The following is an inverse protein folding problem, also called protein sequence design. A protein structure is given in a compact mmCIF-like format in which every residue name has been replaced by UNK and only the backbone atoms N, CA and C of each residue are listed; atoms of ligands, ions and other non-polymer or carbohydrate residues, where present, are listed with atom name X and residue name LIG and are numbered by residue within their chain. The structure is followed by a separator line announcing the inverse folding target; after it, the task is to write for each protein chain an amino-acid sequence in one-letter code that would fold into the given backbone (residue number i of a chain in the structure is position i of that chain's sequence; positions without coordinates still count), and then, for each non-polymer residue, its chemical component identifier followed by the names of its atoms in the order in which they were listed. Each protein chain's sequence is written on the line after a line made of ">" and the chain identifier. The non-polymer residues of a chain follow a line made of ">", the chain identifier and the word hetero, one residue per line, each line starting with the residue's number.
data_IF_447268057912
#
_entry.id   IF_447268057912
#
_cell.length_a   1.000
_cell.length_b   1.000
_cell.length_c   1.000
_cell.angle_alpha   90.00
_cell.angle_beta   90.00
_cell.angle_gamma   90.00
#
_symmetry.space_group_name_H-M   'P 1'
#
loop_
_entity.id
_entity.type
_entity.pdbx_description
1 polymer ?
#
# COMPACT_ATOMS: atom_id res chain seq x y z
N UNK A 1 6.81 2.41 -22.52
CA UNK A 1 7.24 2.07 -20.96
C UNK A 1 5.96 2.88 -20.19
N UNK A 2 6.41 1.85 -18.66
CA UNK A 2 5.26 2.55 -17.88
C UNK A 2 6.65 3.60 -16.36
N UNK A 3 6.38 3.98 -16.01
CA UNK A 3 7.03 4.77 -14.70
C UNK A 3 6.15 3.73 -13.18
N UNK A 4 6.73 3.48 -12.54
CA UNK A 4 6.46 3.37 -11.21
C UNK A 4 7.45 3.80 -10.17
N UNK A 5 7.41 3.52 -9.04
CA UNK A 5 7.57 3.31 -7.79
C UNK A 5 8.15 1.98 -7.18
N UNK A 6 9.96 2.83 -6.35
CA UNK A 6 9.95 1.70 -5.81
C UNK A 6 9.59 1.09 -5.15
N UNK A 7 9.15 -0.03 -3.85
CA UNK A 7 8.32 -0.77 -3.14
C UNK A 7 6.81 -0.73 -3.62
N UNK A 8 6.34 -0.46 -4.65
CA UNK A 8 5.27 -0.56 -5.37
C UNK A 8 4.58 -1.80 -5.19
N UNK A 9 3.54 -2.58 -5.40
CA UNK A 9 3.48 -3.86 -5.70
C UNK A 9 1.81 -3.43 -6.53
N UNK A 10 1.88 -4.01 -7.92
CA UNK A 10 1.06 -4.12 -8.82
C UNK A 10 0.56 -5.29 -9.15
N UNK A 11 0.88 -6.51 -8.58
CA UNK A 11 0.36 -7.69 -8.96
C UNK A 11 1.79 -8.89 -9.43
N UNK A 12 0.82 -9.77 -9.88
CA UNK A 12 2.28 -10.74 -10.47
C UNK A 12 2.35 -10.23 -11.72
N UNK A 13 3.02 -9.89 -12.56
CA UNK A 13 2.57 -9.77 -14.09
C UNK A 13 4.61 -9.06 -14.16
N UNK A 14 5.12 -9.60 -15.42
CA UNK A 14 6.08 -9.31 -15.58
C UNK A 14 6.97 -7.76 -15.34
N UNK A 15 5.69 -6.96 -16.29
CA UNK A 15 6.33 -5.42 -16.01
C UNK A 15 5.85 -4.89 -14.42
N UNK A 16 4.39 -5.59 -13.43
CA UNK A 16 4.63 -5.13 -12.22
C UNK A 16 5.92 -5.55 -11.36
N UNK A 17 6.29 -6.77 -11.36
CA UNK A 17 7.62 -7.56 -10.90
C UNK A 17 8.68 -6.70 -11.00
N UNK A 18 8.61 -5.43 -11.32
CA UNK A 18 10.03 -4.52 -11.27
C UNK A 18 10.43 -3.69 -10.11
N UNK A 19 11.02 -3.92 -9.60
CA UNK A 19 11.37 -2.90 -8.10
C UNK A 19 9.95 -3.08 -7.06
N UNK A 20 9.18 -4.09 -7.41
CA UNK A 20 8.09 -3.57 -6.11
C UNK A 20 9.54 -4.09 -4.73
N UNK A 21 10.07 -5.11 -5.02
CA UNK A 21 11.10 -5.68 -3.59
C UNK A 21 12.16 -5.59 -4.11
N UNK A 22 13.57 -4.52 -4.03
CA UNK A 22 14.52 -4.13 -3.94
C UNK A 22 15.69 -4.19 -3.81
N UNK A 23 16.96 -5.15 -3.57
CA UNK A 23 17.97 -4.34 -2.79
C UNK A 23 18.41 -3.08 -2.76
N UNK A 24 18.81 -2.41 -2.02
CA UNK A 24 19.32 -0.46 -1.97
C UNK A 24 20.39 -0.66 -2.46
N UNK A 25 21.12 -1.59 -2.16
CA UNK A 25 22.90 -1.46 -2.50
C UNK A 25 23.04 -1.79 -3.89
N UNK A 26 22.07 -2.29 -4.69
CA UNK A 26 22.20 -2.20 -6.36
C UNK A 26 20.80 -1.65 -7.01
N UNK A 27 20.11 -0.85 -6.47
CA UNK A 27 18.46 -0.34 -6.78
C UNK A 27 19.55 1.26 -7.48
N UNK A 28 20.64 1.70 -7.10
CA UNK A 28 21.23 2.82 -8.08
C UNK A 28 20.72 4.23 -6.83
N UNK A 29 20.92 4.95 -7.54
CA UNK A 29 20.83 6.39 -6.56
C UNK A 29 19.35 6.53 -6.44
N UNK A 30 19.15 7.15 -5.34
CA UNK A 30 17.86 7.88 -4.93
C UNK A 30 16.82 8.30 -5.96
N UNK A 31 17.58 9.50 -6.58
CA UNK A 31 17.47 10.22 -7.60
C UNK A 31 17.23 9.52 -9.23
N UNK A 32 17.55 8.19 -8.97
CA UNK A 32 17.77 7.35 -10.47
C UNK A 32 17.80 6.15 -10.00
N UNK A 33 16.62 5.28 -9.07
CA UNK A 33 16.21 4.28 -9.23
C UNK A 33 16.98 3.38 -10.67
N UNK A 34 17.43 2.14 -10.44
CA UNK A 34 18.03 0.99 -11.23
C UNK A 34 16.58 -0.06 -11.32
N UNK A 35 15.81 0.00 -12.84
CA UNK A 35 14.78 -1.03 -12.55
C UNK A 35 15.68 -2.32 -12.59
N UNK A 36 14.70 -3.32 -11.39
CA UNK A 36 15.61 -4.27 -10.83
C UNK A 36 14.36 -5.55 -11.05
N UNK A 37 14.68 -7.08 -11.56
CA UNK A 37 13.48 -7.77 -11.88
C UNK A 37 13.43 -8.31 -10.18
N UNK A 38 12.56 -8.58 -9.79
CA UNK A 38 11.75 -8.86 -8.06
C UNK A 38 11.85 -10.83 -8.69
N UNK A 39 11.76 -11.15 -9.73
CA UNK A 39 11.50 -12.90 -9.77
C UNK A 39 12.13 -13.35 -11.14
N UNK A 40 12.73 -14.61 -10.64
CA UNK A 40 13.26 -15.47 -11.77
C UNK A 40 12.38 -15.19 -12.63
N UNK A 41 12.72 -15.50 -13.97
CA UNK A 41 11.90 -15.76 -15.11
C UNK A 41 11.52 -14.61 -15.95
N UNK A 42 11.29 -13.41 -15.34
CA UNK A 42 10.65 -12.13 -16.55
C UNK A 42 12.20 -11.63 -17.05
N UNK A 43 11.85 -11.79 -18.68
CA UNK A 43 12.35 -12.20 -19.92
C UNK A 43 13.98 -10.58 -19.78
N UNK A 44 14.66 -10.34 -20.09
CA UNK A 44 15.77 -9.40 -19.66
C UNK A 44 15.61 -8.12 -20.46
N UNK A 45 14.65 -8.20 -21.60
CA UNK A 45 13.96 -6.96 -22.20
C UNK A 45 12.60 -5.96 -21.59
N UNK A 46 12.03 -6.69 -20.54
CA UNK A 46 10.96 -6.36 -19.69
C UNK A 46 11.56 -5.09 -19.28
N UNK A 47 12.36 -5.03 -18.53
CA UNK A 47 12.93 -4.20 -17.81
C UNK A 47 13.58 -2.72 -18.64
N UNK A 48 13.73 -3.24 -19.95
CA UNK A 48 13.94 -1.54 -20.87
C UNK A 48 12.48 -0.68 -21.40
N UNK A 49 11.28 -1.51 -20.36
CA UNK A 49 9.92 -1.02 -20.80
C UNK A 49 9.66 -0.22 -19.15
N UNK A 50 10.01 -0.43 -18.02
CA UNK A 50 9.72 -0.02 -16.89
C UNK A 50 10.58 1.26 -16.21
N UNK A 51 10.39 2.20 -15.93
CA UNK A 51 11.44 3.17 -14.88
C UNK A 51 10.40 2.96 -14.28
N UNK A 52 11.61 3.47 -13.06
CA UNK A 52 11.23 3.11 -11.73
C UNK A 52 12.10 4.44 -10.93
N UNK A 53 11.04 5.35 -10.02
CA UNK A 53 11.34 6.60 -9.32
C UNK A 53 11.02 6.34 -7.37
N UNK A 54 11.61 7.00 -6.83
CA UNK A 54 11.23 6.98 -5.63
C UNK A 54 10.09 7.75 -4.87
N UNK A 55 9.13 7.00 -4.40
CA UNK A 55 7.95 7.33 -3.75
C UNK A 55 8.31 8.23 -3.10
N UNK A 56 7.49 9.43 -2.77
CA UNK A 56 7.18 10.66 -1.94
C UNK A 56 8.69 11.89 -1.90
N UNK A 57 9.32 11.23 -3.49
CA UNK A 57 10.55 12.04 -4.20
C UNK A 57 10.21 12.96 -5.32
N UNK A 58 9.71 13.84 -5.10
CA UNK A 58 9.05 14.40 -6.50
C UNK A 58 10.29 15.21 -7.37
N UNK A 59 11.18 15.24 -6.65
CA UNK A 59 12.81 15.56 -7.64
C UNK A 59 13.01 14.21 -8.24
N UNK A 60 12.87 12.82 -7.72
CA UNK A 60 13.21 11.78 -8.69
C UNK A 60 11.92 11.73 -9.91
N UNK A 61 10.88 11.69 -9.46
CA UNK A 61 9.55 11.77 -9.98
C UNK A 61 9.74 12.38 -11.61
N UNK A 62 10.23 13.98 -11.24
CA UNK A 62 10.81 14.97 -12.42
C UNK A 62 11.85 13.99 -13.17
N UNK A 63 12.72 13.70 -12.76
CA UNK A 63 13.72 13.69 -13.38
C UNK A 63 13.76 12.16 -14.62
N UNK A 64 12.85 11.22 -13.74
CA UNK A 64 12.78 10.21 -14.48
C UNK A 64 11.46 10.58 -15.87
N UNK A 65 10.79 11.79 -15.75
CA UNK A 65 9.81 12.02 -16.72
C UNK A 65 10.42 13.13 -17.80
N UNK A 66 11.28 13.85 -17.50
CA UNK A 66 12.35 14.61 -18.30
C UNK A 66 12.75 13.96 -18.87
N UNK A 67 13.66 12.62 -18.52
CA UNK A 67 14.58 11.95 -19.12
C UNK A 67 13.96 10.41 -19.98
N UNK A 68 12.45 10.46 -19.56
CA UNK A 68 12.28 9.26 -20.54
C UNK A 68 10.49 9.83 -21.06
N UNK A 69 10.05 11.12 -21.16
CA UNK A 69 9.09 11.86 -21.53
C UNK A 69 8.69 10.80 -22.67
N UNK A 70 9.12 11.37 -24.13
CA UNK A 70 8.44 10.70 -25.54
C UNK A 70 8.42 8.99 -25.11
N UNK A 71 8.88 8.41 -24.21
CA UNK A 71 8.78 6.94 -24.19
C UNK A 71 7.51 6.64 -23.06
N UNK A 72 7.29 7.52 -22.33
CA UNK A 72 6.26 7.33 -20.93
C UNK A 72 4.84 7.19 -21.46
N UNK A 73 3.93 5.79 -21.46
CA UNK A 73 2.53 5.94 -21.83
C UNK A 73 1.58 6.45 -20.19
N UNK A 74 2.27 5.85 -19.49
CA UNK A 74 1.36 5.84 -18.04
C UNK A 74 2.67 5.83 -16.95
N UNK A 75 1.70 6.29 -15.73
CA UNK A 75 2.67 6.24 -14.43
C UNK A 75 1.45 5.21 -13.44
N UNK A 76 1.78 4.19 -12.88
CA UNK A 76 1.39 3.78 -12.03
C UNK A 76 1.86 3.91 -10.48
N UNK A 77 1.16 3.98 -9.67
CA UNK A 77 1.55 4.19 -8.13
C UNK A 77 0.35 3.72 -7.33
N UNK A 78 0.54 3.29 -6.08
CA UNK A 78 -0.16 3.17 -4.79
C UNK A 78 -0.24 4.49 -4.58
N UNK A 79 -1.83 5.27 -4.35
CA UNK A 79 -1.60 6.26 -3.50
C UNK A 79 -1.29 6.79 -2.32
N UNK A 80 -1.06 5.65 -1.58
CA UNK A 80 -0.79 5.29 -0.08
C UNK A 80 0.06 4.03 -0.30
N UNK A 81 1.26 3.70 -0.10
CA UNK A 81 2.25 3.06 -0.14
C UNK A 81 2.04 1.62 1.01
N UNK A 82 1.53 0.66 0.52
CA UNK A 82 0.30 -0.72 1.54
C UNK A 82 1.57 -2.12 1.61
N UNK A 83 2.19 -1.89 0.69
CA UNK A 83 3.43 -2.93 0.06
C UNK A 83 4.69 -3.15 1.32
N UNK A 84 4.99 -1.50 1.70
CA UNK A 84 6.28 -1.50 2.60
C UNK A 84 6.00 -1.10 4.28
N UNK A 85 4.82 -1.16 4.39
CA UNK A 85 3.98 -1.03 5.87
C UNK A 85 3.22 -0.03 5.46
N UNK A 86 2.67 1.05 6.30
CA UNK A 86 1.68 2.35 5.80
C UNK A 86 2.77 3.47 5.48
N UNK A 87 2.66 3.83 4.40
CA UNK A 87 3.23 5.01 4.22
C UNK A 87 2.67 6.24 3.19
N UNK A 88 2.10 7.08 4.10
CA UNK A 88 1.38 8.34 3.13
C UNK A 88 2.11 8.98 1.97
N UNK A 89 1.48 9.73 1.32
CA UNK A 89 1.99 10.76 0.48
C UNK A 89 2.61 11.53 1.23
N UNK A 90 3.41 12.50 0.95
CA UNK A 90 3.91 13.79 1.62
C UNK A 90 2.78 15.00 1.01
N UNK A 91 2.76 16.37 1.82
CA UNK A 91 1.37 17.39 1.12
C UNK A 91 2.08 17.57 -0.49
N UNK A 92 1.25 17.46 -0.77
CA UNK A 92 0.44 17.87 -2.47
C UNK A 92 1.51 16.87 -3.52
N UNK A 93 2.17 16.03 -2.76
CA UNK A 93 2.85 14.71 -3.84
C UNK A 93 2.01 14.45 -4.84
N UNK A 94 0.66 13.71 -4.66
CA UNK A 94 -0.12 13.75 -5.32
C UNK A 94 -0.75 14.01 -6.12
N UNK A 95 -0.98 15.29 -6.10
CA UNK A 95 -1.43 16.21 -6.91
C UNK A 95 -0.46 17.09 -8.15
N UNK A 96 0.99 16.77 -7.25
CA UNK A 96 2.20 17.52 -8.00
C UNK A 96 2.08 16.35 -9.53
N UNK A 97 2.63 14.78 -8.73
CA UNK A 97 2.68 13.87 -9.93
C UNK A 97 1.09 13.92 -11.34
N UNK A 98 0.31 14.32 -10.60
CA UNK A 98 -0.41 14.49 -11.55
C UNK A 98 -0.29 15.81 -12.60
N UNK A 99 -0.19 16.93 -11.90
CA UNK A 99 0.13 17.64 -13.30
C UNK A 99 0.92 18.18 -13.70
N UNK A 100 2.77 17.50 -13.02
CA UNK A 100 3.42 16.99 -13.92
C UNK A 100 3.28 16.07 -14.91
N UNK A 101 2.67 14.68 -15.18
CA UNK A 101 2.44 13.55 -15.86
C UNK A 101 1.60 14.06 -17.54
N UNK A 102 0.61 15.01 -16.51
CA UNK A 102 -0.21 15.65 -17.38
C UNK A 102 0.22 16.50 -18.32
N UNK A 103 0.98 17.65 -17.85
CA UNK A 103 2.39 18.56 -18.68
C UNK A 103 2.97 17.76 -19.46
N UNK A 104 2.93 16.44 -19.73
CA UNK A 104 3.89 15.22 -20.21
C UNK A 104 2.75 14.32 -21.03
N UNK A 105 1.73 14.48 -21.62
CA UNK A 105 0.95 13.57 -22.00
C UNK A 105 1.34 12.31 -21.18
N UNK A 106 0.92 12.41 -20.46
CA UNK A 106 1.34 11.11 -19.48
C UNK A 106 0.05 10.40 -18.50
N UNK A 107 -0.15 8.97 -18.79
CA UNK A 107 -1.46 8.86 -17.91
C UNK A 107 -1.41 8.52 -16.55
N UNK A 108 -1.87 8.88 -15.47
CA UNK A 108 -1.91 8.56 -14.49
C UNK A 108 -2.94 7.67 -13.67
N UNK A 109 -2.23 6.39 -12.95
CA UNK A 109 -3.41 5.35 -12.98
C UNK A 109 -2.86 4.96 -11.57
N UNK A 110 -3.65 4.94 -10.75
CA UNK A 110 -3.72 4.71 -9.22
C UNK A 110 -4.21 3.44 -8.84
N UNK A 111 -2.79 2.21 -8.27
CA UNK A 111 -3.71 1.55 -7.71
C UNK A 111 -4.12 1.51 -6.32
N UNK A 112 -5.60 1.36 -6.48
CA UNK A 112 -6.34 1.32 -5.39
C UNK A 112 -6.85 0.11 -4.63
N UNK A 113 -6.42 -0.74 -5.44
CA UNK A 113 -6.74 -2.11 -5.00
C UNK A 113 -6.63 -2.41 -3.41
N UNK A 114 -5.69 -1.49 -2.72
CA UNK A 114 -5.83 -1.71 -1.37
C UNK A 114 -6.55 -0.71 -0.50
N UNK A 115 -6.20 0.46 -1.48
CA UNK A 115 -7.06 1.96 -0.53
C UNK A 115 -8.35 2.12 -1.12
N UNK A 116 -8.92 1.48 -2.07
CA UNK A 116 -10.12 1.50 -2.98
C UNK A 116 -10.83 0.97 -1.79
N UNK A 117 -12.17 1.61 -1.35
CA UNK A 117 -13.25 1.80 -0.40
C UNK A 117 -13.14 1.21 0.99
N UNK A 118 -11.64 1.49 1.57
CA UNK A 118 -10.69 1.27 2.54
C UNK A 118 -10.71 2.60 3.73
N UNK A 119 -9.78 3.52 2.89
CA UNK A 119 -9.52 4.67 3.51
C UNK A 119 -10.76 5.42 3.50
N UNK A 120 -11.57 5.43 2.49
CA UNK A 120 -12.53 6.41 2.29
C UNK A 120 -13.45 6.00 1.51
N UNK A 121 -14.99 5.82 1.46
CA UNK A 121 -16.08 5.38 0.31
C UNK A 121 -15.32 5.77 -1.23
N UNK A 122 -14.95 6.73 -1.45
CA UNK A 122 -13.64 6.87 -2.91
C UNK A 122 -12.67 7.00 -2.81
N UNK A 123 -12.18 6.01 -1.53
CA UNK A 123 -10.60 5.62 -1.69
C UNK A 123 -9.62 6.34 -1.75
N UNK A 124 -8.90 6.54 -1.44
CA UNK A 124 -7.46 7.94 -1.60
C UNK A 124 -7.45 8.67 -2.55
N UNK A 125 -8.35 8.98 -3.48
CA UNK A 125 -9.26 9.83 -4.10
C UNK A 125 -9.60 10.74 -3.76
N UNK A 126 -10.89 9.98 -3.10
CA UNK A 126 -11.22 10.98 -1.99
C UNK A 126 -10.76 11.44 -1.00
N UNK A 127 -9.47 10.68 -0.11
CA UNK A 127 -8.89 11.34 1.31
C UNK A 127 -8.53 12.42 0.87
N UNK A 128 -7.53 12.16 -0.54
CA UNK A 128 -6.45 13.51 -0.62
C UNK A 128 -6.66 14.26 -2.03
N UNK A 129 -7.91 14.35 -2.29
CA UNK A 129 -8.92 15.25 -3.00
C UNK A 129 -8.18 15.14 -4.53
N UNK A 130 -7.32 14.26 -4.52
CA UNK A 130 -6.59 14.00 -6.69
C UNK A 130 -7.43 12.95 -7.20
N UNK A 131 -7.99 12.88 -8.60
CA UNK A 131 -8.03 12.09 -9.48
C UNK A 131 -6.92 12.13 -10.47
N UNK A 132 -6.82 10.54 -10.64
CA UNK A 132 -6.14 9.53 -11.58
C UNK A 132 -6.76 9.81 -12.62
N UNK A 133 -6.25 9.53 -14.28
CA UNK A 133 -7.23 8.71 -15.66
C UNK A 133 -7.11 8.09 -15.32
N UNK A 134 -7.07 6.78 -14.52
CA UNK A 134 -7.63 5.30 -14.46
C UNK A 134 -7.27 4.94 -13.05
N UNK A 135 -7.87 4.01 -12.65
CA UNK A 135 -7.72 3.30 -11.33
C UNK A 135 -7.94 1.92 -11.29
N UNK A 136 -7.13 0.64 -10.50
CA UNK A 136 -7.58 -0.59 -10.44
C UNK A 136 -8.05 -0.57 -8.99
N UNK A 137 -8.91 -1.27 -8.95
CA UNK A 137 -9.68 -1.92 -7.88
C UNK A 137 -9.61 -3.56 -7.47
N UNK A 138 -9.91 -3.35 -6.61
CA UNK A 138 -9.79 -5.42 -5.64
C UNK A 138 -10.49 -5.55 -4.76
N UNK A 139 -9.80 -6.43 -3.56
CA UNK A 139 -10.24 -6.59 -2.19
C UNK A 139 -11.50 -6.05 -1.44
N UNK A 140 -11.36 -4.82 -1.20
CA UNK A 140 -12.30 -4.19 -0.34
C UNK A 140 -13.85 -4.13 -1.49
N UNK A 141 -13.64 -4.54 -2.53
CA UNK A 141 -14.39 -4.35 -3.99
C UNK A 141 -15.70 -5.28 -3.54
N UNK A 142 -14.56 -6.44 -3.47
CA UNK A 142 -15.21 -7.64 -3.39
C UNK A 142 -16.13 -8.38 -2.25
N UNK A 143 -15.34 -7.66 -1.07
CA UNK A 143 -15.95 -8.26 0.42
C UNK A 143 -15.84 -9.58 0.48
N UNK A 144 -14.47 -10.40 -0.20
CA UNK A 144 -14.25 -11.60 -0.24
C UNK A 144 -14.36 -12.83 -1.52
N UNK A 145 -15.26 -12.26 -2.32
CA UNK A 145 -15.38 -12.79 -3.59
C UNK A 145 -13.88 -12.53 -4.60
N UNK A 146 -13.73 -13.27 -5.37
CA UNK A 146 -12.65 -12.78 -6.51
C UNK A 146 -12.89 -12.21 -7.83
N UNK A 147 -12.70 -10.42 -7.69
CA UNK A 147 -13.42 -9.43 -8.20
C UNK A 147 -11.75 -8.78 -8.25
N UNK A 148 -11.75 -7.75 -9.73
CA UNK A 148 -10.97 -6.62 -9.36
C UNK A 148 -12.08 -5.81 -11.02
N UNK A 149 -11.57 -4.80 -10.68
CA UNK A 149 -11.72 -3.93 -11.91
C UNK A 149 -10.94 -3.09 -12.13
N UNK A 150 -10.96 -2.17 -13.46
CA UNK A 150 -10.14 -0.84 -13.95
C UNK A 150 -11.49 0.06 -14.53
N UNK A 151 -11.47 1.36 -14.19
CA UNK A 151 -12.30 2.31 -14.21
C UNK A 151 -11.46 3.25 -14.51
N UNK A 152 -12.01 4.61 -15.32
CA UNK A 152 -11.38 6.08 -15.66
C UNK A 152 -12.16 6.51 -16.17
N UNK A 153 -11.52 7.32 -17.21
CA UNK A 153 -12.25 8.49 -18.20
C UNK A 153 -12.81 7.43 -19.48
N UNK A 154 -13.76 7.82 -19.98
CA UNK A 154 -14.59 7.32 -21.37
C UNK A 154 -13.65 7.60 -22.41
N UNK A 155 -12.65 8.56 -22.29
CA UNK A 155 -12.05 8.58 -23.42
C UNK A 155 -10.91 6.88 -23.74
N UNK A 156 -10.80 6.35 -22.35
CA UNK A 156 -9.50 5.95 -22.52
C UNK A 156 -10.35 4.38 -22.34
N UNK A 157 -11.03 4.18 -21.63
CA UNK A 157 -11.73 3.21 -21.18
C UNK A 157 -12.85 2.85 -22.91
N UNK A 158 -13.37 3.86 -23.29
CA UNK A 158 -13.60 3.36 -25.05
C UNK A 158 -12.90 2.85 -25.95
N UNK A 159 -11.08 2.68 -25.48
CA UNK A 159 -10.40 1.90 -26.33
C UNK A 159 -10.46 0.64 -25.81
N UNK A 160 -11.14 -0.27 -24.91
CA UNK A 160 -11.97 -1.29 -24.87
C UNK A 160 -12.60 -1.78 -24.91
N UNK A 161 -12.50 -2.60 -25.97
CA UNK A 161 -13.83 -3.40 -26.94
C UNK A 161 -15.45 -1.86 -27.00
N UNK A 162 -15.61 -1.83 -28.06
CA UNK A 162 -15.22 -2.73 -29.40
C UNK A 162 -13.68 -1.42 -29.92
N UNK A 163 -13.15 -0.88 -29.24
CA UNK A 163 -11.56 0.07 -29.42
C UNK A 163 -10.99 -1.17 -29.78
N UNK A 164 -9.77 -0.72 -29.26
CA UNK A 164 -8.29 -1.30 -30.03
C UNK A 164 -7.56 -2.37 -29.37
N UNK A 165 -8.47 -2.17 -27.70
CA UNK A 165 -7.41 -3.19 -26.83
C UNK A 165 -8.66 -4.64 -26.64
N UNK A 166 -8.24 -5.65 -26.47
CA UNK A 166 -8.57 -7.07 -26.24
C UNK A 166 -8.69 -7.12 -24.60
N UNK A 167 -9.76 -7.32 -24.15
CA UNK A 167 -9.90 -7.84 -22.84
C UNK A 167 -11.17 -8.47 -22.77
N UNK A 168 -10.96 -9.64 -21.94
CA UNK A 168 -11.66 -10.82 -21.52
C UNK A 168 -10.90 -11.68 -21.08
N UNK A 169 -11.93 -12.61 -20.15
CA UNK A 169 -11.62 -13.59 -19.58
C UNK A 169 -12.80 -14.57 -19.24
N UNK A 170 -12.54 -15.93 -18.92
CA UNK A 170 -13.89 -16.67 -18.72
C UNK A 170 -14.67 -16.40 -17.83
N UNK A 171 -13.81 -15.85 -16.33
CA UNK A 171 -14.65 -15.73 -15.07
C UNK A 171 -14.94 -14.04 -14.76
N UNK A 172 -14.80 -13.00 -16.10
CA UNK A 172 -14.42 -11.97 -15.85
C UNK A 172 -16.46 -11.84 -15.64
N UNK A 173 -17.04 -10.92 -14.58
CA UNK A 173 -18.24 -10.81 -14.40
C UNK A 173 -19.26 -11.88 -14.38
N UNK A 174 -18.46 -12.98 -13.73
CA UNK A 174 -19.35 -14.17 -13.14
C UNK A 174 -20.31 -13.91 -12.32
N UNK A 175 -21.41 -14.27 -12.44
CA UNK A 175 -22.45 -13.83 -11.41
C UNK A 175 -22.10 -14.00 -9.75
N UNK A 176 -21.55 -15.06 -9.35
CA UNK A 176 -21.35 -14.80 -8.30
C UNK A 176 -20.14 -13.48 -7.48
N UNK A 177 -19.48 -13.49 -8.23
CA UNK A 177 -18.81 -12.36 -7.93
C UNK A 177 -19.30 -10.86 -8.26
N UNK A 178 -20.34 -10.86 -9.11
CA UNK A 178 -21.04 -9.41 -9.10
C UNK A 178 -22.10 -9.42 -7.74
N UNK A 179 -22.58 -10.35 -7.43
CA UNK A 179 -23.47 -10.52 -6.39
C UNK A 179 -22.62 -10.28 -5.42
N UNK A 180 -21.44 -10.94 -4.67
CA UNK A 180 -20.65 -10.43 -3.29
C UNK A 180 -20.46 -9.25 -3.63
N UNK A 181 -19.81 -8.85 -4.70
CA UNK A 181 -19.29 -7.56 -4.65
C UNK A 181 -20.47 -6.33 -4.35
N UNK A 182 -21.82 -6.63 -5.24
CA UNK A 182 -23.02 -5.69 -4.90
C UNK A 182 -23.79 -5.69 -3.42
N UNK A 183 -23.56 -7.13 -3.14
CA UNK A 183 -24.10 -7.15 -1.52
C UNK A 183 -23.01 -6.09 -0.40
N UNK A 184 -21.33 -5.91 -0.93
CA UNK A 184 -20.57 -5.90 -0.30
C UNK A 184 -20.64 -4.16 -0.37
N UNK A 185 -20.58 -3.26 -1.48
CA UNK A 185 -20.91 -2.45 -1.92
C UNK A 185 -21.91 -1.48 -1.22
N UNK A 186 -23.31 -2.33 -0.96
CA UNK A 186 -24.41 -1.83 -0.23
C UNK A 186 -24.22 -1.72 1.18
N UNK A 187 -23.89 -2.70 1.49
CA UNK A 187 -23.62 -2.67 2.91
C UNK A 187 -22.33 -1.70 3.25
N UNK A 188 -21.42 -1.45 2.60
CA UNK A 188 -20.45 -0.32 2.43
C UNK A 188 -20.68 1.16 2.56
N UNK A 189 -21.85 1.02 1.48
CA UNK A 189 -23.21 2.53 1.62
C UNK A 189 -23.93 3.09 2.34
N UNK A 190 -24.54 1.70 2.53
CA UNK A 190 -25.02 2.22 4.50
C UNK A 190 -24.85 2.53 5.31
N UNK A 191 -23.30 1.99 5.67
CA UNK A 191 -22.58 2.27 6.49
C UNK A 191 -22.17 3.89 6.38
N UNK A 192 -21.59 4.49 5.13
CA UNK A 192 -21.55 5.40 4.81
C UNK A 192 -20.19 6.58 5.82
N UNK A 193 -20.31 7.45 6.40
CA UNK A 193 -19.38 8.18 7.03
C UNK A 193 -19.67 7.75 8.55
N UNK A 194 -20.38 7.22 8.75
CA UNK A 194 -20.35 6.57 10.35
C UNK A 194 -19.45 5.66 10.57
N UNK A 195 -19.75 4.67 9.18
CA UNK A 195 -18.68 3.18 9.33
C UNK A 195 -17.01 4.02 8.92
N UNK A 196 -16.59 4.78 7.91
CA UNK A 196 -15.49 5.28 8.10
C UNK A 196 -15.20 6.18 9.05
N UNK A 197 -15.74 6.68 9.85
CA UNK A 197 -15.78 7.82 11.21
C UNK A 197 -15.42 6.39 12.18
N UNK A 198 -16.18 6.04 12.40
CA UNK A 198 -15.85 4.24 13.24
C UNK A 198 -14.00 4.08 13.19
N UNK A 199 -13.87 3.28 11.78
CA UNK A 199 -12.16 3.49 11.41
C UNK A 199 -11.38 4.07 11.82
N UNK A 200 -11.67 5.50 11.50
CA UNK A 200 -11.21 6.29 11.90
C UNK A 200 -10.51 6.93 13.54
N UNK A 201 -11.77 6.31 14.12
CA UNK A 201 -11.42 6.14 15.80
C UNK A 201 -10.90 4.90 16.30
N UNK A 202 -10.82 3.79 15.44
CA UNK A 202 -10.12 2.79 15.93
C UNK A 202 -8.73 2.69 15.34
N UNK A 203 -8.42 3.74 14.47
CA UNK A 203 -7.18 3.97 13.77
C UNK A 203 -6.52 4.49 14.78
N UNK A 204 -6.78 5.88 15.40
CA UNK A 204 -6.84 6.51 16.23
C UNK A 204 -6.23 6.03 17.08
N UNK A 205 -7.16 5.31 17.83
CA UNK A 205 -7.05 4.54 19.24
C UNK A 205 -5.70 3.22 19.40
N UNK A 206 -5.75 3.03 18.24
CA UNK A 206 -4.41 1.81 18.26
C UNK A 206 -3.17 2.39 17.66
N UNK A 207 -2.94 4.24 17.00
CA UNK A 207 -1.74 4.22 16.45
C UNK A 207 -1.23 4.93 18.57
N UNK A 208 -2.04 5.41 18.77
CA UNK A 208 -1.95 6.57 20.16
C UNK A 208 -0.87 5.42 21.37
N UNK A 209 -2.35 4.15 21.39
CA UNK A 209 -1.82 3.03 22.13
C UNK A 209 -0.93 2.27 22.03
N UNK A 210 -0.30 2.07 20.73
CA UNK A 210 0.85 1.48 20.42
C UNK A 210 1.84 2.16 20.73
N UNK A 211 1.73 3.57 20.52
CA UNK A 211 2.85 4.68 21.03
C UNK A 211 3.55 4.79 22.38
N UNK A 212 2.01 4.58 23.28
CA UNK A 212 2.00 5.01 24.67
C UNK A 212 3.11 3.65 25.28
N UNK A 213 2.46 2.64 24.62
CA UNK A 213 2.62 1.54 24.99
C UNK A 213 4.40 1.22 24.59
N UNK A 214 4.80 1.82 23.68
CA UNK A 214 5.95 1.68 23.53
C UNK A 214 7.14 2.81 24.12
N UNK A 215 6.53 4.01 24.53
CA UNK A 215 6.85 4.91 25.63
C UNK A 215 6.96 4.38 27.32
N UNK A 216 6.12 3.40 27.71
CA UNK A 216 6.33 3.05 28.88
C UNK A 216 7.31 1.53 28.86
N UNK A 217 7.24 0.91 27.98
CA UNK A 217 7.81 0.26 27.57
C UNK A 217 9.61 0.31 27.37
N UNK A 218 10.00 1.53 26.98
CA UNK A 218 10.87 2.46 26.41
C UNK A 218 11.64 1.71 25.52
N UNK A 219 10.93 0.77 24.31
CA UNK A 219 11.29 0.88 23.02
C UNK A 219 10.98 1.63 21.87
N UNK A 220 11.81 1.70 20.75
CA UNK A 220 11.96 2.23 19.63
C UNK A 220 10.90 2.05 19.02
N UNK A 221 9.49 2.76 18.82
CA UNK A 221 8.01 2.19 17.43
C UNK A 221 8.50 3.72 17.32
N UNK A 222 8.16 3.59 16.04
CA UNK A 222 6.91 4.24 15.02
C UNK A 222 5.92 3.92 14.39
N UNK A 223 4.89 4.31 14.82
CA UNK A 223 3.44 4.29 14.32
C UNK A 223 3.40 5.16 13.22
N UNK A 224 2.91 4.54 12.01
CA UNK A 224 2.23 5.25 10.48
C UNK A 224 1.12 4.54 10.50
N UNK A 225 0.17 5.29 10.21
CA UNK A 225 -1.51 4.78 9.90
C UNK A 225 -2.25 5.93 8.97
N UNK A 226 -3.08 5.31 8.27
CA UNK A 226 -4.24 5.81 7.38
C UNK A 226 -5.58 5.29 7.31
N UNK A 227 -6.29 5.81 7.98
CA UNK A 227 -7.88 5.25 8.29
C UNK A 227 -8.13 4.25 7.50
N UNK A 228 -7.88 3.09 8.57
CA UNK A 228 -8.44 1.72 8.63
C UNK A 228 -7.23 1.24 7.83
N UNK A 229 -5.99 1.34 8.35
CA UNK A 229 -4.65 0.78 8.31
C UNK A 229 -3.48 1.19 8.86
N UNK A 230 -2.68 0.45 9.38
CA UNK A 230 -1.66 0.80 10.63
C UNK A 230 -0.23 -0.11 10.33
N UNK A 231 1.04 0.37 9.98
CA UNK A 231 1.95 -0.37 10.70
C UNK A 231 2.68 0.12 11.57
N UNK A 232 3.46 -0.81 12.50
CA UNK A 232 4.39 -0.05 13.68
C UNK A 232 5.57 -0.76 13.34
N UNK A 233 6.48 0.43 13.46
CA UNK A 233 7.39 -0.19 12.88
C UNK A 233 9.15 -0.02 14.14
N UNK A 234 9.86 -0.74 14.45
CA UNK A 234 10.95 -1.15 15.13
C UNK A 234 12.33 -0.66 15.03
N UNK A 235 12.20 0.97 15.25
CA UNK A 235 13.57 1.74 14.79
C UNK A 235 13.30 2.57 15.50
N UNK A 236 14.61 4.32 15.36
CA UNK A 236 14.92 5.00 15.54
C UNK A 236 14.58 6.50 14.87
N UNK A 237 14.03 6.15 13.98
CA UNK A 237 13.60 7.34 13.02
C UNK A 237 12.24 7.69 13.59
N UNK A 238 12.39 8.84 13.18
CA UNK A 238 11.15 9.70 13.57
C UNK A 238 10.10 9.54 12.44
N UNK A 239 10.22 8.83 11.08
CA UNK A 239 9.38 9.03 9.76
C UNK A 239 10.00 7.71 9.20
N UNK A 240 9.07 7.28 8.63
CA UNK A 240 9.22 6.60 6.96
C UNK A 240 8.64 6.94 6.36
N UNK A 241 9.36 7.82 5.06
CA UNK A 241 8.58 8.27 3.76
C UNK A 241 8.79 7.54 2.82
N UNK A 242 9.76 6.30 2.34
CA UNK A 242 9.59 5.84 1.32
C UNK A 242 10.22 4.56 1.86
N UNK A 243 10.40 3.24 0.22
CA UNK A 243 10.78 2.24 0.57
C UNK A 243 11.78 1.96 0.63
N UNK A 244 13.28 2.54 0.61
CA UNK A 244 14.44 2.28 1.32
C UNK A 244 14.43 2.59 2.61
N UNK A 245 13.92 3.67 3.11
CA UNK A 245 13.98 3.90 4.62
C UNK A 245 12.77 2.53 5.13
N UNK A 246 12.05 2.32 5.08
CA UNK A 246 11.52 0.75 5.60
C UNK A 246 12.10 -0.33 5.53
N UNK A 247 13.43 -0.11 4.71
CA UNK A 247 14.26 -1.29 4.64
C UNK A 247 15.05 -1.30 5.71
N UNK A 248 15.22 -0.15 6.73
CA UNK A 248 16.29 0.67 7.85
C UNK A 248 15.62 -0.22 9.22
N UNK A 249 14.61 -0.84 9.53
CA UNK A 249 13.51 -1.57 10.33
C UNK A 249 14.36 -2.85 11.36
N UNK A 250 14.17 -2.88 12.46
CA UNK A 250 14.34 -4.07 13.21
C UNK A 250 13.58 -5.26 13.18
N UNK A 251 13.86 -5.82 11.81
CA UNK A 251 13.07 -6.80 11.11
C UNK A 251 13.08 -8.21 12.27
N UNK A 252 14.10 -8.08 13.00
CA UNK A 252 14.40 -9.58 14.19
C UNK A 252 13.36 -8.94 15.44
N UNK A 253 13.66 -7.96 15.76
CA UNK A 253 12.54 -7.10 16.72
C UNK A 253 11.28 -7.77 15.84
N UNK A 254 10.93 -6.83 15.27
CA UNK A 254 9.35 -7.53 14.44
C UNK A 254 9.15 -8.72 14.62
N UNK A 255 9.66 -9.50 13.99
CA UNK A 255 9.01 -11.19 14.26
C UNK A 255 8.86 -11.62 15.80
N UNK A 256 9.86 -11.24 17.37
CA UNK A 256 9.45 -11.80 18.07
C UNK A 256 8.13 -11.11 18.89
N UNK A 257 8.46 -9.95 18.59
CA UNK A 257 7.22 -9.30 18.72
C UNK A 257 5.52 -9.94 18.04
N UNK A 258 6.03 -9.84 16.69
CA UNK A 258 4.93 -11.34 16.17
C UNK A 258 4.63 -12.16 16.62
N UNK A 259 5.17 -13.23 17.53
CA UNK A 259 5.52 -14.51 18.18
C UNK A 259 4.90 -14.23 19.17
N UNK A 260 5.16 -13.65 19.74
CA UNK A 260 4.70 -13.27 20.80
C UNK A 260 3.18 -12.65 21.38
N UNK A 261 2.65 -11.99 20.29
CA UNK A 261 1.74 -11.54 19.71
C UNK A 261 0.44 -13.14 18.93
N UNK A 262 1.05 -13.58 18.79
CA UNK A 262 0.87 -14.94 18.43
C UNK A 262 0.22 -15.90 19.85
N UNK A 263 1.37 -15.97 20.39
CA UNK A 263 1.37 -17.05 21.81
C UNK A 263 -0.44 -16.01 22.52
N UNK A 264 -0.27 -15.29 22.85
CA UNK A 264 -1.23 -14.40 22.94
C UNK A 264 -3.25 -14.31 22.02
N UNK A 265 -2.86 -14.78 20.92
CA UNK A 265 -3.62 -15.33 20.25
C UNK A 265 -4.52 -14.13 19.79
N UNK A 266 -3.08 -13.19 19.08
CA UNK A 266 -3.18 -12.43 17.90
C UNK A 266 -2.61 -12.30 17.53
N UNK A 267 -3.29 -12.51 15.79
CA UNK A 267 -2.46 -12.56 14.91
C UNK A 267 -2.56 -11.07 14.09
N UNK A 268 -0.74 -11.05 13.98
CA UNK A 268 -0.47 -9.90 12.93
C UNK A 268 0.21 -10.92 11.67
N UNK A 269 0.36 -10.32 10.60
CA UNK A 269 1.49 -10.62 9.70
C UNK A 269 3.00 -10.73 10.08
N UNK A 270 3.67 -11.61 9.54
CA UNK A 270 5.24 -11.97 10.13
C UNK A 270 6.20 -10.67 9.53
N UNK A 271 5.72 -10.53 8.04
CA UNK A 271 6.44 -9.65 7.52
C UNK A 271 5.49 -8.31 8.14
N UNK A 272 7.21 -7.65 8.34
CA UNK A 272 6.64 -5.98 8.52
C UNK A 272 6.09 -4.92 7.37
N UNK A 273 6.34 -5.72 6.57
CA UNK A 273 6.08 -4.69 5.04
C UNK A 273 4.01 -4.48 4.80
N UNK A 274 3.97 -5.66 5.94
CA UNK A 274 2.09 -5.98 5.35
C UNK A 274 1.45 -5.26 6.69
N UNK A 275 1.09 -4.59 6.60
CA UNK A 275 -0.06 -3.53 7.35
C UNK A 275 -0.79 -4.42 8.14
N UNK A 276 -1.12 -4.14 9.26
CA UNK A 276 -2.33 -4.36 10.34
C UNK A 276 -3.36 -3.61 9.74
N UNK A 277 -4.27 -4.41 9.53
CA UNK A 277 -6.01 -4.06 8.67
C UNK A 277 -6.84 -4.37 9.91
N UNK A 278 -8.03 -3.77 10.08
CA UNK A 278 -9.60 -4.11 10.70
C UNK A 278 -10.98 -4.11 10.20
N UNK A 279 -11.78 -4.92 10.21
CA UNK A 279 -12.93 -4.88 10.01
C UNK A 279 -13.72 -4.62 10.79
N UNK A 280 -15.19 -4.07 9.83
CA UNK A 280 -16.70 -3.51 10.55
C UNK A 280 -16.83 -4.36 11.64
N UNK A 281 -16.01 -5.68 11.95
CA UNK A 281 -16.33 -5.96 12.96
C UNK A 281 -15.84 -5.78 13.98
N UNK A 282 -14.56 -5.55 14.00
CA UNK A 282 -13.63 -4.93 15.21
C UNK A 282 -14.27 -3.50 16.16
N UNK A 283 -14.32 -4.01 17.53
CA UNK A 283 -14.83 -2.60 18.06
C UNK A 283 -14.10 -2.35 19.07
N UNK A 284 -14.26 -1.38 20.23
CA UNK A 284 -13.42 -0.89 20.73
C UNK A 284 -12.44 -1.97 21.66
N UNK A 285 -13.11 -3.01 22.17
CA UNK A 285 -12.99 -3.84 23.13
C UNK A 285 -11.98 -4.64 22.58
N UNK A 286 -12.24 -5.13 21.29
CA UNK A 286 -10.91 -5.78 20.14
C UNK A 286 -9.71 -4.91 20.07
N UNK A 287 -9.54 -3.53 19.93
CA UNK A 287 -8.67 -2.91 20.00
C UNK A 287 -8.23 -2.54 21.50
N UNK A 288 -8.54 -2.69 22.72
CA UNK A 288 -7.73 -2.96 24.10
C UNK A 288 -7.57 -4.03 24.41
N UNK A 289 -7.93 -5.50 23.72
CA UNK A 289 -7.36 -6.59 23.92
C UNK A 289 -6.44 -6.51 23.36
N UNK A 290 -5.67 -6.07 22.29
CA UNK A 290 -4.96 -5.69 21.03
C UNK A 290 -3.84 -4.90 21.37
N UNK A 291 -4.06 -3.63 22.54
CA UNK A 291 -3.57 -2.50 23.17
C UNK A 291 -2.80 -3.36 24.31
N UNK A 292 -3.40 -4.30 25.16
CA UNK A 292 -3.31 -4.68 26.00
C UNK A 292 -1.66 -5.49 26.11
N UNK A 293 -2.45 -6.72 24.73
CA UNK A 293 -0.95 -7.70 24.37
C UNK A 293 0.11 -6.86 24.01
N UNK A 294 0.09 -5.48 23.06
CA UNK A 294 1.43 -5.01 23.00
C UNK A 294 2.18 -4.62 24.05
N UNK A 295 1.22 -3.99 24.72
CA UNK A 295 2.14 -3.43 25.99
C UNK A 295 3.21 -4.82 26.75
N UNK A 296 2.40 -5.86 26.97
CA UNK A 296 2.81 -6.97 27.49
C UNK A 296 4.34 -7.70 26.57
N UNK A 297 4.16 -7.51 25.04
CA UNK A 297 5.07 -8.05 24.50
C UNK A 297 6.32 -7.11 24.24
N UNK A 298 6.14 -5.76 24.03
CA UNK A 298 6.90 -4.79 23.90
C UNK A 298 7.47 -4.95 25.65
N UNK A 299 7.63 -5.21 26.72
CA UNK A 299 7.93 -5.66 27.71
C UNK A 299 8.90 -6.66 28.38
N UNK A 300 8.21 -7.78 27.18
CA UNK A 300 8.61 -9.25 27.42
C UNK A 300 9.68 -9.15 26.39
N UNK A 301 9.70 -8.10 24.90
CA UNK A 301 11.15 -8.01 24.32
C UNK A 301 11.98 -7.48 24.71
N UNK A 302 12.67 -6.76 25.80
CA UNK A 302 13.57 -6.80 27.27
C UNK A 302 14.16 -7.97 27.19
N UNK A 303 13.47 -8.79 28.11
CA UNK A 303 14.03 -9.72 28.41
C UNK A 303 14.20 -11.50 27.69
N UNK A 304 13.91 -11.59 26.60
CA UNK A 304 14.14 -12.37 25.78
C UNK A 304 15.49 -12.22 25.07
N UNK A 305 16.10 -14.00 25.39
CA UNK A 305 17.65 -14.01 24.99
C UNK A 305 17.28 -13.57 23.48
N UNK A 306 18.52 -13.29 22.73
CA UNK A 306 18.94 -12.89 21.78
C UNK A 306 18.51 -14.04 20.37
N UNK A 307 18.50 -15.31 20.55
CA UNK A 307 17.83 -16.14 20.33
C UNK A 307 16.87 -16.82 20.19
N UNK A 308 15.84 -16.38 20.73
CA UNK A 308 14.58 -16.52 20.93
C UNK A 308 13.67 -17.28 19.55
N UNK A 309 14.13 -16.80 18.13
CA UNK A 309 13.42 -17.00 16.76
C UNK A 309 14.64 -17.85 16.25
N UNK A 310 15.97 -17.94 16.80
CA UNK A 310 16.98 -19.47 16.08
C UNK A 310 16.51 -21.14 16.25
#
# INVERSE_FOLDING_TARGET
>A
AILKFEGHYHGQHDYALISAEAPPIVAGLDEYPRPLPNSAGIPPGVTDYVMVAQYNSIVSFERMVKRYRDRLACVILEPIMANAGVIAPVPEYLKRIVEIAHQNEILVIFDEVFTGFRVAPGGAQQLYGVEPDLSCWAKALGGGVPISAVSGKAEYMDSIAPGRISFGGTYFANNLSLAGTLANLKHLARGGEELYARFGHLTNKLEKGIEQAARDAKVSVLVQSVNGMLQYFFTRRKKIQNYREALQIDWNLYLRNHQLLLDKGIYTHPDNYERITFSSAHTDKDVERFLQAIGETFTELKTLPRDYLA
#
